data_IF_735515471516
#
_entry.id   IF_735515471516
#
_cell.length_a   1.000
_cell.length_b   1.000
_cell.length_c   1.000
_cell.angle_alpha   90.00
_cell.angle_beta   90.00
_cell.angle_gamma   90.00
#
_symmetry.space_group_name_H-M   'P 1'
#
loop_
_entity.id
_entity.type
_entity.pdbx_description
1 polymer ?
#
# COMPACT_ATOMS: atom_id res chain seq x y z
N UNK A 1 81.96 -10.35 1.40
CA UNK A 1 80.65 -9.68 1.74
C UNK A 1 79.16 -10.40 0.93
N UNK A 2 78.78 -10.80 2.26
CA UNK A 2 77.97 -11.82 2.29
C UNK A 2 76.39 -10.67 2.47
N UNK A 3 75.61 -11.10 0.97
CA UNK A 3 73.97 -10.94 1.28
C UNK A 3 73.22 -11.41 2.13
N UNK A 4 72.37 -10.93 2.72
CA UNK A 4 71.54 -11.54 3.88
C UNK A 4 70.17 -11.19 2.88
N UNK A 5 69.71 -12.41 2.78
CA UNK A 5 68.27 -12.19 2.08
C UNK A 5 67.33 -12.11 2.88
N UNK A 6 66.17 -11.58 3.12
CA UNK A 6 65.19 -11.22 4.43
C UNK A 6 63.94 -11.91 3.39
N UNK A 7 63.39 -13.40 4.03
CA UNK A 7 62.18 -13.63 4.05
C UNK A 7 61.05 -13.06 4.69
N UNK A 8 60.34 -12.45 4.00
CA UNK A 8 58.88 -11.86 4.82
C UNK A 8 57.64 -12.42 4.20
N UNK A 9 57.67 -13.35 5.42
CA UNK A 9 56.67 -14.18 5.13
C UNK A 9 55.15 -13.88 5.78
N UNK A 10 54.61 -13.40 4.37
CA UNK A 10 52.64 -12.75 4.75
C UNK A 10 52.03 -13.94 5.23
N UNK A 11 51.30 -13.30 6.49
CA UNK A 11 50.54 -14.83 6.66
C UNK A 11 49.38 -13.73 6.69
N UNK A 12 48.72 -14.70 5.93
CA UNK A 12 47.01 -14.59 5.16
C UNK A 12 46.27 -15.21 6.00
N UNK A 13 45.08 -14.20 7.17
CA UNK A 13 43.88 -14.82 7.67
C UNK A 13 43.11 -14.69 7.08
N UNK A 14 42.67 -15.95 6.29
CA UNK A 14 41.67 -16.33 6.22
C UNK A 14 40.38 -16.32 7.15
N UNK A 15 39.55 -15.24 7.29
CA UNK A 15 38.07 -15.13 7.75
C UNK A 15 37.03 -16.20 7.37
N UNK A 16 37.00 -17.12 7.79
CA UNK A 16 35.84 -18.06 7.64
C UNK A 16 34.76 -17.34 7.93
N UNK A 17 33.68 -16.90 7.12
CA UNK A 17 32.55 -16.48 7.24
C UNK A 17 31.44 -17.74 7.47
N UNK A 18 30.88 -17.93 8.68
CA UNK A 18 30.02 -19.31 8.59
C UNK A 18 28.21 -18.59 8.23
N UNK A 19 27.74 -19.65 8.10
CA UNK A 19 26.23 -19.08 7.80
C UNK A 19 25.67 -18.96 8.48
N UNK A 20 26.04 -18.90 9.98
CA UNK A 20 25.37 -17.72 10.71
C UNK A 20 25.35 -16.35 10.56
N UNK A 21 26.62 -16.00 9.84
CA UNK A 21 27.40 -14.66 9.99
C UNK A 21 25.91 -14.10 8.84
N UNK A 22 26.34 -14.59 7.66
CA UNK A 22 24.95 -14.23 6.66
C UNK A 22 23.33 -13.74 7.40
N UNK A 23 22.77 -14.84 7.97
CA UNK A 23 21.95 -14.87 8.17
C UNK A 23 21.73 -13.75 9.32
N UNK A 24 22.28 -13.39 9.92
CA UNK A 24 22.22 -11.85 10.89
C UNK A 24 22.74 -10.87 10.17
N UNK A 25 23.38 -11.09 9.10
CA UNK A 25 23.35 -9.51 8.17
C UNK A 25 22.35 -9.54 7.55
N UNK A 26 21.51 -10.39 6.98
CA UNK A 26 20.26 -10.50 6.33
C UNK A 26 19.00 -9.81 7.30
N UNK A 27 19.06 -10.33 8.81
CA UNK A 27 18.13 -9.55 9.53
C UNK A 27 18.62 -7.97 9.97
N UNK A 28 19.74 -7.83 9.55
CA UNK A 28 20.03 -6.65 9.58
C UNK A 28 19.69 -5.43 9.02
N UNK A 29 19.48 -5.40 7.82
CA UNK A 29 19.02 -5.12 6.68
C UNK A 29 17.70 -4.92 6.08
N UNK A 30 16.21 -5.01 7.15
CA UNK A 30 15.25 -5.19 7.35
C UNK A 30 15.28 -3.56 7.32
N UNK A 31 14.65 -2.77 6.68
CA UNK A 31 14.12 -1.34 7.14
C UNK A 31 13.41 -1.49 8.33
N UNK A 32 13.63 -0.44 9.54
CA UNK A 32 12.75 -0.61 10.84
C UNK A 32 11.75 -0.23 10.14
N UNK A 33 10.56 -1.11 10.51
CA UNK A 33 8.79 -0.50 10.72
C UNK A 33 9.28 0.66 11.25
N UNK A 34 8.10 1.68 11.19
CA UNK A 34 8.25 2.77 12.15
C UNK A 34 7.64 2.52 13.12
N UNK A 35 7.91 2.93 14.18
CA UNK A 35 7.13 2.46 15.45
C UNK A 35 5.90 2.44 15.73
N UNK A 36 4.99 1.37 16.06
CA UNK A 36 3.09 1.26 15.37
C UNK A 36 2.84 2.77 16.75
N UNK A 37 2.03 3.48 16.61
CA UNK A 37 1.68 4.75 16.92
C UNK A 37 0.87 3.77 18.42
N UNK A 38 0.27 4.94 19.16
CA UNK A 38 -0.29 4.65 20.58
C UNK A 38 -1.57 4.78 19.89
N UNK A 39 -2.74 3.95 20.39
CA UNK A 39 -4.83 4.17 19.73
C UNK A 39 -4.86 5.74 19.43
N UNK A 40 -5.13 5.71 18.13
CA UNK A 40 -5.80 6.61 17.76
C UNK A 40 -7.18 6.90 17.56
N UNK A 41 -8.10 7.76 16.92
CA UNK A 41 -9.27 7.63 16.68
C UNK A 41 -9.39 7.12 15.31
N UNK A 42 -8.10 7.28 14.36
CA UNK A 42 -8.07 5.74 13.24
C UNK A 42 -6.67 6.33 12.56
N UNK A 43 -6.53 4.98 11.68
CA UNK A 43 -5.17 4.83 10.56
C UNK A 43 -5.55 4.60 9.80
N UNK A 44 -4.77 5.79 8.52
CA UNK A 44 -4.11 5.80 7.04
C UNK A 44 -3.39 4.37 7.21
N UNK A 45 -3.87 3.80 6.86
CA UNK A 45 -2.80 2.46 6.14
C UNK A 45 -2.59 2.15 5.31
N UNK A 46 -1.04 2.87 4.52
CA UNK A 46 -0.97 3.15 3.65
C UNK A 46 0.26 1.61 2.45
N UNK A 47 -0.28 1.01 1.77
CA UNK A 47 0.33 0.20 0.81
C UNK A 47 1.23 0.32 -0.20
N UNK A 48 2.45 0.68 -0.52
CA UNK A 48 3.06 1.80 -1.59
C UNK A 48 2.95 0.49 -2.57
N UNK A 49 2.89 1.17 -4.07
CA UNK A 49 3.60 0.33 -5.46
C UNK A 49 4.65 -0.31 -5.67
N UNK A 50 4.44 -1.25 -6.62
CA UNK A 50 5.82 -1.94 -7.11
C UNK A 50 6.79 -0.93 -7.07
N UNK A 51 8.12 -1.30 -6.66
CA UNK A 51 9.31 -0.79 -6.52
C UNK A 51 9.53 0.61 -5.82
N UNK A 52 8.73 1.00 -4.95
CA UNK A 52 8.66 2.62 -4.26
C UNK A 52 9.75 1.80 -2.80
N UNK A 53 10.43 2.70 -2.24
CA UNK A 53 10.66 2.34 -1.35
C UNK A 53 10.21 2.24 0.04
N UNK A 54 10.20 1.12 0.90
CA UNK A 54 9.83 1.16 2.26
C UNK A 54 9.36 1.83 2.70
N UNK A 55 8.00 2.74 2.66
CA UNK A 55 7.80 4.11 3.62
C UNK A 55 6.19 4.31 3.33
N UNK A 56 6.00 5.82 3.59
CA UNK A 56 5.21 6.61 2.90
C UNK A 56 4.90 6.32 1.00
N UNK A 57 3.70 6.10 0.50
CA UNK A 57 3.69 5.83 -1.08
C UNK A 57 3.41 7.15 -1.75
N UNK A 58 4.07 7.83 -2.52
CA UNK A 58 4.42 9.22 -2.98
C UNK A 58 3.27 9.38 -4.02
N UNK A 59 2.35 8.93 -3.84
CA UNK A 59 0.82 8.76 -4.73
C UNK A 59 -0.53 9.41 -3.62
N UNK A 60 -0.40 9.16 -2.31
CA UNK A 60 -0.95 9.35 -1.13
C UNK A 60 -0.91 10.40 -0.73
N UNK A 61 1.14 11.30 -0.90
CA UNK A 61 1.10 12.11 0.60
C UNK A 61 0.50 13.56 0.78
N UNK A 62 -0.51 13.72 -0.60
CA UNK A 62 -1.08 15.23 -0.53
C UNK A 62 -2.74 14.85 0.06
N UNK A 63 -3.09 13.60 -0.12
CA UNK A 63 -4.48 12.99 0.19
C UNK A 63 -4.39 13.11 1.66
N UNK A 64 -3.35 12.44 2.22
CA UNK A 64 -2.88 11.76 3.44
C UNK A 64 -2.74 12.99 4.47
N UNK A 65 -1.95 13.90 3.87
CA UNK A 65 -1.98 14.88 4.56
C UNK A 65 -2.85 15.82 5.13
N UNK A 66 -3.61 15.75 3.91
CA UNK A 66 -5.44 17.21 3.90
C UNK A 66 -5.90 16.37 4.64
N UNK A 67 -5.89 15.01 4.97
CA UNK A 67 -7.13 14.20 5.79
C UNK A 67 -6.26 14.52 7.09
N UNK A 68 -5.40 14.17 7.38
CA UNK A 68 -4.78 14.34 8.91
C UNK A 68 -4.43 15.42 9.58
N UNK A 69 -4.57 16.22 8.49
CA UNK A 69 -4.35 18.05 8.78
C UNK A 69 -6.16 18.46 8.96
N UNK A 70 -7.45 17.98 8.85
CA UNK A 70 -9.00 18.23 8.49
C UNK A 70 -9.58 17.00 9.92
N UNK A 71 -9.34 16.09 9.92
CA UNK A 71 -9.76 15.07 10.78
C UNK A 71 -8.72 14.82 12.17
N UNK A 72 -8.78 15.61 13.14
CA UNK A 72 -7.75 15.15 14.38
C UNK A 72 -7.87 13.95 14.55
N UNK A 73 -6.57 13.82 15.32
CA UNK A 73 -6.04 12.32 16.17
C UNK A 73 -6.05 11.21 15.07
N UNK A 74 -5.82 11.19 13.85
CA UNK A 74 -5.58 10.29 13.16
C UNK A 74 -3.82 9.94 12.59
N UNK A 75 -3.43 9.14 12.41
CA UNK A 75 -2.13 8.51 12.14
C UNK A 75 -1.84 7.83 10.51
N UNK A 76 -0.92 7.87 10.00
CA UNK A 76 -0.42 6.83 9.08
C UNK A 76 0.14 5.88 9.13
N UNK A 77 -0.01 5.09 8.99
CA UNK A 77 0.81 3.84 8.71
C UNK A 77 1.31 3.08 7.66
N UNK A 78 2.74 2.75 7.40
CA UNK A 78 2.88 1.90 6.39
C UNK A 78 3.20 0.51 6.16
N UNK A 79 2.54 -0.26 5.65
CA UNK A 79 2.46 -1.80 5.18
C UNK A 79 4.22 -2.08 4.71
N UNK A 80 4.25 -2.94 5.62
CA UNK A 80 5.49 -3.47 5.31
C UNK A 80 5.84 -5.07 5.10
N UNK A 81 5.78 -4.70 3.54
CA UNK A 81 6.35 -5.48 2.26
C UNK A 81 6.97 -5.78 1.06
N UNK A 82 7.78 -6.75 0.22
CA UNK A 82 8.67 -5.98 -0.54
C UNK A 82 8.19 -5.73 -1.48
N UNK A 83 6.97 -5.38 -2.15
CA UNK A 83 6.66 -4.19 -2.95
C UNK A 83 7.29 -4.65 -4.75
N UNK A 84 8.04 -6.21 -4.74
CA UNK A 84 8.69 -6.59 -5.76
C UNK A 84 8.36 -6.73 -7.08
N UNK A 85 8.66 -6.87 -8.07
CA UNK A 85 8.10 -7.10 -9.32
C UNK A 85 7.80 -8.69 -9.80
N UNK A 86 8.08 -9.15 -8.56
CA UNK A 86 7.62 -10.88 -8.90
C UNK A 86 6.21 -10.67 -8.56
N UNK A 87 5.33 -9.52 -8.03
CA UNK A 87 3.93 -9.28 -7.20
C UNK A 87 3.67 -10.30 -5.86
N UNK A 88 4.43 -10.36 -5.40
CA UNK A 88 4.21 -10.89 -4.03
C UNK A 88 3.49 -9.86 -2.81
N UNK A 89 2.13 -9.32 -3.32
CA UNK A 89 1.12 -8.66 -2.56
C UNK A 89 0.41 -8.80 -1.66
N UNK A 90 0.65 -10.88 -1.49
CA UNK A 90 -0.09 -11.61 -0.28
C UNK A 90 0.46 -11.55 0.83
N UNK A 91 1.87 -10.74 0.41
CA UNK A 91 2.77 -10.55 1.99
C UNK A 91 2.48 -9.45 2.48
N UNK A 92 1.85 -8.38 2.04
CA UNK A 92 1.26 -7.02 2.21
C UNK A 92 -0.11 -7.59 2.97
N UNK A 93 -0.88 -7.91 1.98
CA UNK A 93 -2.28 -8.68 2.56
C UNK A 93 -2.40 -8.98 4.08
N UNK A 94 -1.47 -10.04 4.01
CA UNK A 94 -1.46 -10.84 5.47
C UNK A 94 -0.97 -10.18 6.08
N UNK A 95 0.41 -9.08 6.04
CA UNK A 95 0.41 -7.99 7.39
C UNK A 95 -0.34 -7.28 7.42
N UNK A 96 -1.49 -6.12 6.36
CA UNK A 96 -2.52 -5.80 6.97
C UNK A 96 -2.92 -6.84 8.00
N UNK A 97 -3.53 -7.74 7.57
CA UNK A 97 -4.37 -8.95 8.34
C UNK A 97 -3.93 -9.03 9.86
N UNK A 98 -2.76 -9.36 10.34
CA UNK A 98 -1.81 -9.68 11.18
C UNK A 98 -2.04 -8.10 12.03
N UNK A 99 -2.03 -6.97 11.29
CA UNK A 99 -1.70 -5.81 12.08
C UNK A 99 -3.61 -5.39 12.58
N UNK A 100 -4.41 -5.41 11.55
CA UNK A 100 -6.00 -5.31 12.38
C UNK A 100 -6.43 -6.33 13.63
N UNK A 101 -5.72 -7.61 12.99
CA UNK A 101 -6.38 -8.70 14.78
C UNK A 101 -5.68 -7.78 15.72
N UNK A 102 -4.78 -7.50 15.46
CA UNK A 102 -3.71 -7.23 16.53
C UNK A 102 -4.76 -5.90 17.29
N UNK A 103 -5.02 -5.25 16.35
CA UNK A 103 -5.20 -3.49 16.68
C UNK A 103 -6.63 -3.48 17.00
N UNK A 104 -7.39 -4.36 16.58
CA UNK A 104 -8.89 -4.02 17.11
C UNK A 104 -9.09 -4.86 18.54
N UNK A 105 -8.45 -5.58 19.41
CA UNK A 105 -7.60 -6.26 20.44
C UNK A 105 -7.30 -5.12 21.86
N UNK A 106 -6.28 -4.30 20.96
CA UNK A 106 -5.39 -3.56 22.00
C UNK A 106 -6.12 -2.01 21.55
N UNK A 107 -7.04 -1.18 20.53
CA UNK A 107 -7.50 -0.30 20.48
C UNK A 107 -9.12 -0.51 19.97
N UNK A 108 -10.16 -0.86 20.82
CA UNK A 108 -11.35 -1.46 20.46
C UNK A 108 -12.14 -0.30 19.51
N UNK A 109 -11.53 1.07 19.82
CA UNK A 109 -12.43 2.29 19.08
C UNK A 109 -12.23 2.59 17.90
N UNK A 110 -10.85 2.12 17.66
CA UNK A 110 -10.29 2.86 15.92
C UNK A 110 -10.75 2.21 15.02
N UNK A 111 -10.65 3.28 14.07
CA UNK A 111 -11.43 3.02 12.72
C UNK A 111 -10.00 3.17 11.95
N UNK A 112 -10.65 2.22 10.50
CA UNK A 112 -9.12 2.03 9.61
C UNK A 112 -9.83 2.75 8.00
N UNK A 113 -8.58 2.98 7.74
CA UNK A 113 -8.61 3.56 6.08
C UNK A 113 -7.72 2.84 5.43
N UNK A 114 -7.86 1.64 4.41
CA UNK A 114 -6.73 1.01 3.75
C UNK A 114 -6.39 2.25 2.46
N UNK A 115 -5.14 2.21 1.92
CA UNK A 115 -5.00 3.24 0.90
C UNK A 115 -3.59 2.34 0.12
N UNK A 116 -4.21 1.94 -1.25
CA UNK A 116 -3.57 1.26 -2.11
C UNK A 116 -2.68 1.77 -3.26
N UNK A 117 -1.86 1.82 -4.17
CA UNK A 117 -1.17 2.08 -5.16
C UNK A 117 -0.92 0.83 -6.34
N UNK A 118 -0.85 0.41 -7.20
CA UNK A 118 -0.68 -0.18 -7.90
C UNK A 118 -0.69 -1.55 -7.82
N UNK A 119 0.35 -2.50 -7.05
CA UNK A 119 0.42 -3.99 -6.46
C UNK A 119 -0.54 -3.05 -4.82
N UNK A 120 -0.06 -2.10 -4.23
CA UNK A 120 -0.63 -1.41 -3.09
C UNK A 120 -2.26 -1.78 -3.48
N UNK A 121 -2.95 -1.56 -4.54
CA UNK A 121 -4.82 -1.82 -4.68
C UNK A 121 -4.38 -3.40 -4.45
N UNK A 122 -4.04 -4.05 -5.10
CA UNK A 122 -3.94 -5.77 -4.68
C UNK A 122 -3.71 -6.15 -2.98
N UNK A 123 -2.53 -5.21 -2.56
CA UNK A 123 -2.70 -5.37 -0.91
C UNK A 123 -3.98 -5.26 0.05
N UNK A 124 -4.21 -3.94 -0.60
CA UNK A 124 -5.30 -3.65 0.12
C UNK A 124 -6.59 -4.63 -0.29
N UNK A 125 -7.19 -4.87 -1.76
CA UNK A 125 -8.07 -5.92 -2.06
C UNK A 125 -7.83 -6.75 -1.43
N UNK A 126 -6.70 -7.65 -1.09
CA UNK A 126 -6.40 -9.20 -0.77
C UNK A 126 -6.78 -8.57 0.67
N UNK A 127 -6.44 -7.61 1.41
CA UNK A 127 -6.80 -7.44 3.04
C UNK A 127 -8.24 -7.46 3.33
N UNK A 128 -8.70 -6.74 2.57
CA UNK A 128 -10.61 -6.49 3.15
C UNK A 128 -11.13 -8.15 2.29
N UNK A 129 -10.41 -9.02 1.79
CA UNK A 129 -11.20 -10.23 1.26
C UNK A 129 -11.22 -11.67 2.37
N UNK A 130 -10.53 -11.31 3.58
CA UNK A 130 -10.49 -11.96 4.50
C UNK A 130 -11.76 -11.36 5.73
N UNK A 131 -12.37 -10.20 5.37
CA UNK A 131 -13.16 -9.73 6.05
C UNK A 131 -14.54 -9.69 5.64
N UNK A 132 -15.72 -9.62 6.67
CA UNK A 132 -16.63 -9.12 6.34
C UNK A 132 -17.05 -7.83 6.67
N UNK A 133 -18.02 -6.95 6.17
CA UNK A 133 -18.35 -5.66 6.10
C UNK A 133 -18.63 -5.54 7.54
N UNK A 134 -19.86 -6.64 8.28
CA UNK A 134 -20.23 -6.97 9.50
C UNK A 134 -19.65 -7.90 10.68
N UNK A 135 -18.38 -8.23 10.24
CA UNK A 135 -17.31 -8.64 11.77
C UNK A 135 -16.83 -7.59 12.39
N UNK A 136 -16.15 -8.09 13.68
CA UNK A 136 -15.31 -7.07 14.43
C UNK A 136 -14.30 -6.24 13.64
N UNK A 137 -14.09 -7.00 13.02
CA UNK A 137 -12.33 -5.93 12.00
C UNK A 137 -12.86 -4.89 10.63
N UNK A 138 -14.07 -6.09 10.19
CA UNK A 138 -14.54 -5.38 9.30
C UNK A 138 -15.37 -4.32 9.00
N UNK A 139 -16.06 -4.04 10.43
CA UNK A 139 -17.08 -3.10 10.31
C UNK A 139 -16.01 -1.74 10.98
N UNK A 140 -14.99 -1.64 11.66
CA UNK A 140 -13.63 -1.17 11.55
C UNK A 140 -12.87 -0.45 10.63
N UNK A 141 -13.42 -1.08 9.60
CA UNK A 141 -12.53 -0.50 7.77
C UNK A 141 -14.00 0.49 7.25
N UNK A 142 -13.51 1.95 7.34
CA UNK A 142 -14.13 2.84 7.26
C UNK A 142 -14.41 3.02 5.30
N UNK A 143 -12.94 3.42 4.85
CA UNK A 143 -12.61 3.51 3.72
C UNK A 143 -11.76 2.66 3.15
N UNK A 144 -11.74 2.52 1.85
CA UNK A 144 -10.76 1.82 1.39
C UNK A 144 -10.56 2.45 -0.58
N UNK A 145 -9.00 3.41 -0.70
CA UNK A 145 -8.75 3.70 -1.89
C UNK A 145 -7.80 3.26 -2.34
N UNK A 146 -8.08 3.15 -3.72
CA UNK A 146 -7.11 2.45 -4.56
C UNK A 146 -6.87 3.20 -6.01
N UNK A 147 -5.61 3.31 -6.18
CA UNK A 147 -5.13 4.40 -7.46
C UNK A 147 -4.52 3.18 -8.32
N UNK A 148 -4.93 3.41 -9.39
CA UNK A 148 -3.99 2.54 -10.34
C UNK A 148 -4.32 0.70 -10.57
N UNK A 149 -5.29 0.68 -9.85
CA UNK A 149 -5.66 -0.96 -9.57
C UNK A 149 -5.75 -2.61 -10.47
N UNK A 150 -4.58 -2.77 -10.47
CA UNK A 150 -4.66 -4.01 -11.56
C UNK A 150 -5.45 -4.95 -11.76
N UNK A 151 -6.67 -4.50 -10.39
CA UNK A 151 -7.52 -5.57 -10.29
C UNK A 151 -9.27 -5.02 -10.60
N UNK A 152 -8.91 -3.55 -11.06
CA UNK A 152 -9.67 -2.52 -11.35
C UNK A 152 -11.03 -3.45 -12.12
N UNK A 153 -12.40 -3.16 -11.96
CA UNK A 153 -13.57 -4.00 -12.58
C UNK A 153 -14.44 -3.15 -13.14
N UNK A 154 -14.57 -3.25 -14.25
CA UNK A 154 -15.62 -2.39 -15.13
C UNK A 154 -17.26 -2.53 -14.33
N UNK A 155 -17.58 -1.38 -14.19
CA UNK A 155 -19.06 -0.87 -13.37
C UNK A 155 -18.83 -1.27 -11.70
N UNK A 156 -18.09 -1.77 -11.35
CA UNK A 156 -18.20 -1.76 -9.74
C UNK A 156 -18.44 -0.66 -9.41
N UNK A 157 -19.49 -0.71 -8.05
CA UNK A 157 -19.77 0.29 -7.17
C UNK A 157 -18.66 0.75 -6.33
N UNK A 158 -18.11 2.07 -6.18
CA UNK A 158 -16.96 3.15 -6.18
C UNK A 158 -16.26 2.97 -6.82
N UNK A 159 -16.17 2.44 -8.17
CA UNK A 159 -15.40 3.02 -9.11
C UNK A 159 -15.67 4.60 -9.49
N UNK A 160 -14.31 5.51 -9.57
CA UNK A 160 -14.51 6.92 -9.53
C UNK A 160 -15.02 7.23 -10.68
N UNK A 161 -15.83 8.11 -11.21
CA UNK A 161 -16.48 9.28 -12.40
C UNK A 161 -16.00 10.26 -12.12
N UNK A 162 -15.45 11.19 -13.00
CA UNK A 162 -14.97 12.38 -13.28
C UNK A 162 -14.17 12.55 -14.48
N UNK A 163 -15.18 13.28 -15.54
CA UNK A 163 -14.75 13.34 -16.64
C UNK A 163 -13.31 14.91 -17.13
N UNK A 164 -14.19 15.58 -15.77
CA UNK A 164 -12.87 16.29 -15.92
C UNK A 164 -11.23 15.89 -15.67
N UNK A 165 -11.16 14.82 -14.79
CA UNK A 165 -10.29 14.60 -13.80
C UNK A 165 -9.70 13.37 -15.14
N UNK A 166 -10.40 13.16 -15.94
CA UNK A 166 -10.59 11.82 -17.28
C UNK A 166 -10.51 10.34 -16.28
N UNK A 167 -11.18 10.22 -15.62
CA UNK A 167 -11.65 9.27 -14.53
C UNK A 167 -12.48 8.27 -15.34
N UNK A 168 -11.97 6.98 -15.27
CA UNK A 168 -13.02 5.82 -16.37
C UNK A 168 -13.53 4.94 -15.06
N UNK A 169 -14.74 4.61 -15.01
CA UNK A 169 -15.74 3.58 -14.28
C UNK A 169 -16.14 1.89 -15.38
N UNK A 170 -16.03 1.91 -16.30
CA UNK A 170 -15.96 0.91 -17.05
C UNK A 170 -14.95 -0.25 -17.86
N UNK A 171 -13.57 0.56 -17.28
CA UNK A 171 -12.53 0.42 -17.93
C UNK A 171 -12.35 -1.59 -17.01
N UNK A 172 -11.83 -2.32 -17.08
CA UNK A 172 -10.84 -3.44 -16.64
C UNK A 172 -9.31 -3.35 -16.39
N UNK A 173 -8.74 -4.00 -15.10
CA UNK A 173 -7.37 -3.89 -14.80
C UNK A 173 -7.26 -5.07 -15.40
N UNK A 174 -5.56 -4.86 -15.98
CA UNK A 174 -4.70 -6.15 -16.42
C UNK A 174 -4.52 -7.16 -15.25
N UNK A 175 -4.94 -7.38 -14.01
CA UNK A 175 -5.28 -8.60 -13.03
C UNK A 175 -6.55 -8.56 -12.78
N UNK A 176 -7.17 -7.87 -13.62
CA UNK A 176 -9.10 -8.36 -13.16
C UNK A 176 -9.03 -9.49 -12.58
N UNK A 177 -10.00 -9.31 -11.45
CA UNK A 177 -10.72 -10.11 -10.26
C UNK A 177 -11.55 -9.41 -9.65
N UNK A 178 -12.83 -10.22 -10.00
CA UNK A 178 -14.31 -10.07 -9.61
C UNK A 178 -14.44 -10.40 -8.37
N UNK A 179 -13.79 -9.98 -7.36
CA UNK A 179 -14.02 -10.38 -5.41
C UNK A 179 -15.32 -9.82 -5.57
N UNK A 180 -15.69 -11.06 -4.66
CA UNK A 180 -17.03 -10.69 -3.43
C UNK A 180 -16.95 -9.90 -2.57
N UNK A 181 -15.90 -9.53 -2.01
CA UNK A 181 -15.68 -9.08 -0.74
C UNK A 181 -15.64 -7.29 -1.14
N UNK A 182 -14.21 -7.35 -2.02
CA UNK A 182 -14.87 -5.53 -2.89
C UNK A 182 -15.87 -5.61 -2.89
N UNK A 183 -16.38 -6.21 -3.88
CA UNK A 183 -17.70 -5.77 -4.14
C UNK A 183 -18.73 -5.59 -3.25
N UNK A 184 -18.55 -6.07 -1.90
CA UNK A 184 -19.72 -5.93 -0.79
C UNK A 184 -19.20 -4.99 -0.04
N UNK A 185 -17.98 -4.35 -0.30
CA UNK A 185 -17.26 -2.78 0.71
C UNK A 185 -18.13 -2.12 0.18
N UNK A 186 -17.71 -2.06 -1.86
CA UNK A 186 -17.81 -0.94 -2.59
C UNK A 186 -19.53 -0.70 -2.57
N UNK A 187 -20.35 -2.04 -2.64
CA UNK A 187 -21.70 -1.79 -2.06
C UNK A 187 -22.23 -0.82 -1.45
N UNK A 188 -21.45 -0.74 -0.25
CA UNK A 188 -21.74 0.11 1.34
C UNK A 188 -21.23 1.44 0.94
N UNK A 189 -20.23 1.66 -0.25
CA UNK A 189 -19.94 3.03 -0.41
C UNK A 189 -18.54 3.37 0.23
N UNK A 190 -17.70 2.23 0.70
CA UNK A 190 -16.87 2.27 1.71
C UNK A 190 -15.96 2.26 0.75
N UNK A 191 -15.83 1.61 -0.85
CA UNK A 191 -14.69 1.70 -1.98
C UNK A 191 -14.63 3.13 -2.70
N UNK A 192 -13.21 3.81 -3.26
CA UNK A 192 -13.16 4.60 -3.77
C UNK A 192 -11.82 3.87 -4.48
N UNK A 193 -12.10 3.39 -6.13
CA UNK A 193 -11.25 2.71 -7.03
C UNK A 193 -10.96 4.15 -7.97
N UNK A 194 -10.08 4.25 -8.13
CA UNK A 194 -9.38 5.36 -9.01
C UNK A 194 -8.46 5.39 -10.43
N UNK A 195 -9.58 5.51 -11.31
CA UNK A 195 -8.70 4.87 -12.70
C UNK A 195 -8.41 5.69 -14.07
N UNK A 196 -7.38 6.54 -13.99
CA UNK A 196 -7.19 7.57 -14.73
C UNK A 196 -7.19 6.63 -16.57
N UNK A 197 -8.02 7.25 -17.06
CA UNK A 197 -8.19 7.10 -18.62
C UNK A 197 -7.19 6.57 -19.26
N UNK A 198 -5.86 6.96 -19.21
CA UNK A 198 -4.91 6.61 -20.00
C UNK A 198 -4.05 5.38 -19.16
N UNK A 199 -3.75 5.28 -17.98
CA UNK A 199 -3.75 4.48 -17.31
C UNK A 199 -3.67 2.51 -17.54
N UNK A 200 -3.14 2.11 -18.53
CA UNK A 200 -3.27 0.93 -19.27
C UNK A 200 -3.26 -0.09 -17.83
N UNK A 201 -2.40 -0.19 -16.29
CA UNK A 201 -2.58 -0.88 -15.40
C UNK A 201 -4.03 -1.09 -14.81
N UNK A 202 -5.02 -0.23 -15.09
CA UNK A 202 -5.99 -0.26 -14.43
C UNK A 202 -7.07 -0.22 -15.70
N UNK A 203 -7.04 0.28 -16.90
CA UNK A 203 -7.54 0.57 -17.69
C UNK A 203 -6.91 -0.02 -19.33
N UNK A 204 -7.26 -1.77 -18.79
CA UNK A 204 -6.63 -2.65 -19.97
C UNK A 204 -7.38 -2.50 -21.59
N UNK A 205 -5.98 -2.08 -22.13
CA UNK A 205 -6.62 -2.29 -23.55
C UNK A 205 -6.68 -0.62 -24.53
N UNK A 206 -6.75 0.43 -23.43
CA UNK A 206 -6.74 2.30 -23.47
C UNK A 206 -5.04 1.95 -23.54
N UNK A 207 -4.37 3.67 -23.32
CA UNK A 207 -3.30 4.42 -23.33
C UNK A 207 -2.11 3.09 -22.84
N UNK A 208 -1.12 3.34 -24.03
CA UNK A 208 0.34 3.14 -23.11
C UNK A 208 1.37 3.58 -22.70
N UNK A 209 0.89 4.84 -21.92
CA UNK A 209 1.23 5.58 -21.32
C UNK A 209 1.65 5.34 -19.95
N UNK A 210 2.95 4.82 -19.79
CA UNK A 210 3.49 4.36 -18.57
C UNK A 210 3.59 5.82 -17.74
N UNK A 211 3.35 7.23 -18.21
CA UNK A 211 3.47 8.26 -17.08
C UNK A 211 2.08 8.67 -16.66
N UNK A 212 1.35 7.94 -17.20
CA UNK A 212 -0.09 8.04 -16.68
C UNK A 212 -0.59 7.14 -15.50
N UNK A 213 0.76 5.79 -15.26
CA UNK A 213 0.20 5.04 -14.07
C UNK A 213 0.89 5.77 -13.22
N UNK A 214 1.97 6.72 -13.05
CA UNK A 214 2.67 7.54 -12.03
C UNK A 214 2.43 8.37 -11.53
N UNK A 215 1.17 9.24 -12.66
CA UNK A 215 0.64 10.64 -12.56
C UNK A 215 -0.42 10.67 -11.13
N UNK A 216 -0.78 10.13 -10.37
CA UNK A 216 -2.01 10.29 -9.54
C UNK A 216 -1.54 11.02 -7.90
N UNK A 217 -0.31 11.00 -7.86
CA UNK A 217 0.39 11.84 -6.79
C UNK A 217 0.55 13.06 -6.99
N UNK A 218 0.59 13.53 -8.58
CA UNK A 218 0.89 15.08 -9.09
C UNK A 218 -0.47 15.54 -9.68
N UNK A 219 -1.15 14.61 -9.50
CA UNK A 219 -2.98 15.27 -10.02
C UNK A 219 -3.53 15.46 -8.74
N UNK A 220 -3.79 16.94 -8.98
CA UNK A 220 -4.42 17.53 -7.93
C UNK A 220 -5.67 17.15 -7.36
N UNK A 221 -6.60 17.37 -8.25
CA UNK A 221 -8.26 16.47 -8.50
C UNK A 221 -7.92 15.60 -7.87
N UNK A 222 -7.32 14.50 -8.09
CA UNK A 222 -7.20 13.15 -7.96
C UNK A 222 -7.16 13.16 -6.25
N UNK A 223 -6.03 14.04 -5.92
CA UNK A 223 -5.66 14.32 -4.48
C UNK A 223 -7.36 14.48 -3.40
N UNK A 224 -7.46 15.20 -3.96
CA UNK A 224 -8.64 16.18 -3.37
C UNK A 224 -9.59 15.59 -3.70
N UNK A 225 -10.17 14.66 -4.06
CA UNK A 225 -11.28 13.47 -4.74
C UNK A 225 -10.66 12.20 -3.44
N UNK A 226 -9.55 11.76 -2.93
CA UNK A 226 -9.41 10.86 -1.95
C UNK A 226 -9.71 11.69 -0.73
N UNK A 227 -8.68 12.87 -0.34
CA UNK A 227 -8.66 13.36 1.06
C UNK A 227 -10.25 13.41 1.48
N UNK A 228 -11.28 14.54 0.00
CA UNK A 228 -12.88 14.72 0.65
C UNK A 228 -13.32 12.86 0.81
N UNK A 229 -12.74 12.02 -0.01
CA UNK A 229 -13.50 10.55 0.28
C UNK A 229 -13.14 10.47 1.67
N UNK A 230 -12.01 10.49 1.84
CA UNK A 230 -11.05 10.18 3.55
C UNK A 230 -11.90 11.20 4.50
N UNK A 231 -11.90 12.17 4.05
CA UNK A 231 -12.65 13.24 5.69
C UNK A 231 -13.98 12.58 6.02
N UNK A 232 -14.66 12.26 4.30
CA UNK A 232 -16.22 12.14 5.14
C UNK A 232 -16.61 10.49 5.17
N UNK A 233 -15.59 9.88 5.61
CA UNK A 233 -15.82 8.25 6.44
C UNK A 233 -15.22 8.49 7.20
N UNK A 234 -14.38 9.04 7.99
CA UNK A 234 -13.64 9.37 9.16
C UNK A 234 -14.07 10.75 9.88
N UNK A 235 -14.38 11.67 9.38
CA UNK A 235 -15.43 12.41 10.52
C UNK A 235 -16.45 12.07 11.39
N UNK A 236 -16.56 12.16 12.29
CA UNK A 236 -17.39 11.59 13.43
C UNK A 236 -18.50 13.05 13.44
#
# INVERSE_FOLDING_TARGET
>A
MVRLALFISTLALASSFTAGDLVRRVEKSAPAASAEPDCQDYLLISARGTDEKQGPSFVFIDAIKETLSTVPNGAEVDVVYPATWDMQYQIGSDWIKDFLSKRVEKCPDEEYALLGYSQGAMVASGAIDSYKPDDAVGQKIKAVVMFGNPMHVSGRPGNAVDKDLRLVSDASGVATNDDAAVRKYSSEGIVLDVCLQDDYVCNKGHSKDPMAHGSYGADKGVQDLASRFLISKLSK
#
